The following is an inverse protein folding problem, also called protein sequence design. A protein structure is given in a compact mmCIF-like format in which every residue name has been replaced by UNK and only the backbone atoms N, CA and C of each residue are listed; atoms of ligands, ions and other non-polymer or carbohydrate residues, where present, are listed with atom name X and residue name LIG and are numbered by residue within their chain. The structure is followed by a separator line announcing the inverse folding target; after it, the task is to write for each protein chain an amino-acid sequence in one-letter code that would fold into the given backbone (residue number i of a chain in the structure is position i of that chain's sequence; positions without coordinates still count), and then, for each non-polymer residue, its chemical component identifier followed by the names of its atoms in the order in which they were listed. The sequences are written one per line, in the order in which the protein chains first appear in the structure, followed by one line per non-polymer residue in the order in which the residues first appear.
data_IF_178615238766
#
_entry.id   IF_178615238766
#
_cell.length_a   1.000
_cell.length_b   1.000
_cell.length_c   1.000
_cell.angle_alpha   90.00
_cell.angle_beta   90.00
_cell.angle_gamma   90.00
#
_symmetry.space_group_name_H-M   'P 1'
#
loop_
_entity.id
_entity.type
_entity.pdbx_description
1 polymer ?
#
# COMPACT_ATOMS: atom_id res chain seq x y z
N UNK A 1 -6.98 4.11 -12.49
CA UNK A 1 -7.26 5.58 -11.41
C UNK A 1 -5.71 6.44 -11.76
N UNK A 2 -4.90 6.06 -11.95
CA UNK A 2 -4.12 7.40 -12.25
C UNK A 2 -4.60 8.31 -13.13
N UNK A 3 -4.32 8.09 -14.44
CA UNK A 3 -4.43 9.71 -15.35
C UNK A 3 -5.66 10.41 -14.93
N UNK A 4 -6.97 9.70 -14.19
CA UNK A 4 -8.36 10.18 -14.13
C UNK A 4 -7.72 11.30 -12.52
N UNK A 5 -7.16 10.70 -11.61
CA UNK A 5 -7.11 11.62 -10.40
C UNK A 5 -6.06 12.42 -10.84
N UNK A 6 -5.06 12.31 -12.24
CA UNK A 6 -3.94 13.52 -12.15
C UNK A 6 -4.43 14.83 -12.58
N UNK A 7 -5.51 13.90 -13.82
CA UNK A 7 -6.31 15.07 -14.47
C UNK A 7 -7.33 15.93 -13.87
N UNK A 8 -8.02 15.71 -13.14
CA UNK A 8 -8.52 16.10 -12.03
C UNK A 8 -8.36 17.06 -11.05
N UNK A 9 -7.06 16.75 -10.25
CA UNK A 9 -6.00 17.36 -9.12
C UNK A 9 -5.78 18.70 -9.97
N UNK A 10 -5.25 18.66 -11.55
CA UNK A 10 -4.52 19.42 -12.02
C UNK A 10 -5.37 20.48 -12.92
N UNK A 11 -6.65 20.21 -13.16
CA UNK A 11 -7.84 21.12 -13.78
C UNK A 11 -8.73 21.55 -11.69
N UNK A 12 -8.17 20.96 -11.24
CA UNK A 12 -8.89 21.50 -9.82
C UNK A 12 -7.62 21.29 -8.55
N UNK A 13 -6.59 22.62 -8.75
CA UNK A 13 -5.55 22.48 -7.81
C UNK A 13 -5.69 22.68 -6.23
N UNK A 14 -7.42 23.09 -5.75
CA UNK A 14 -8.15 23.67 -4.42
C UNK A 14 -8.63 22.06 -4.24
N UNK A 15 -8.76 21.21 -4.85
CA UNK A 15 -9.05 19.42 -4.18
C UNK A 15 -8.23 19.01 -3.27
N UNK A 16 -6.58 19.49 -4.03
CA UNK A 16 -5.75 18.75 -2.81
C UNK A 16 -4.97 19.56 -2.24
N UNK A 17 -4.38 19.44 -1.54
CA UNK A 17 -2.79 20.34 -0.41
C UNK A 17 -1.60 19.66 -1.64
N UNK A 18 -1.19 21.24 -2.24
CA UNK A 18 0.04 20.80 -2.89
C UNK A 18 -0.54 19.49 -4.11
N UNK A 19 -0.91 19.63 -4.37
CA UNK A 19 -1.33 18.26 -5.63
C UNK A 19 -0.81 16.80 -4.68
N UNK A 20 -0.81 16.52 -3.77
CA UNK A 20 -0.81 15.38 -3.40
C UNK A 20 -2.26 14.58 -3.54
N UNK A 21 -1.97 12.87 -3.88
CA UNK A 21 -2.63 12.23 -4.53
C UNK A 21 -3.26 11.06 -3.29
N UNK A 22 -3.13 9.85 -3.64
CA UNK A 22 -3.17 8.51 -2.86
C UNK A 22 -1.60 8.11 -2.62
N UNK A 23 -1.82 6.97 -1.96
CA UNK A 23 -0.39 5.81 -1.28
C UNK A 23 -0.77 4.86 -2.57
N UNK A 24 0.41 4.15 -3.43
CA UNK A 24 0.14 3.40 -4.22
C UNK A 24 0.73 2.13 -3.23
N UNK A 25 0.41 1.43 -2.68
CA UNK A 25 1.14 0.13 -1.90
C UNK A 25 1.43 -0.89 -2.94
N UNK A 26 2.60 -1.25 -3.04
CA UNK A 26 3.42 -2.29 -3.89
C UNK A 26 3.82 -3.79 -3.36
N UNK A 27 3.20 -4.76 -3.44
CA UNK A 27 4.19 -6.11 -2.77
C UNK A 27 4.93 -6.33 -3.68
N UNK A 28 5.94 -6.93 -3.25
CA UNK A 28 7.36 -6.81 -3.73
C UNK A 28 7.28 -8.17 -4.21
N UNK A 29 6.68 -9.07 -4.33
CA UNK A 29 6.84 -10.67 -5.22
C UNK A 29 7.15 -10.32 -6.00
N UNK A 30 8.17 -11.12 -7.29
CA UNK A 30 7.89 -10.59 -8.46
C UNK A 30 8.66 -9.76 -8.96
N UNK A 31 8.23 -8.39 -8.22
CA UNK A 31 9.11 -6.83 -8.61
C UNK A 31 7.89 -5.61 -8.25
N UNK A 32 8.26 -5.12 -9.20
CA UNK A 32 6.91 -3.65 -9.18
C UNK A 32 6.60 -3.25 -10.43
N UNK A 33 5.16 -2.57 -10.37
CA UNK A 33 4.62 -1.64 -11.56
C UNK A 33 4.61 -2.67 -12.47
N UNK A 34 4.39 -3.85 -12.49
CA UNK A 34 4.19 -4.60 -13.52
C UNK A 34 5.69 -5.12 -14.35
N UNK A 35 6.75 -4.66 -13.80
CA UNK A 35 8.21 -5.06 -14.16
C UNK A 35 9.03 -6.08 -12.70
N UNK A 36 9.35 -7.01 -13.92
CA UNK A 36 9.78 -8.13 -12.58
C UNK A 36 11.38 -7.90 -12.99
N UNK A 37 11.71 -7.49 -11.01
CA UNK A 37 12.81 -6.91 -11.20
C UNK A 37 13.79 -7.72 -9.35
N UNK A 38 13.06 -8.64 -9.30
CA UNK A 38 13.68 -10.12 -7.86
C UNK A 38 14.15 -11.36 -9.03
N UNK A 39 14.56 -11.76 -8.34
CA UNK A 39 14.99 -12.96 -9.03
C UNK A 39 15.42 -13.31 -10.79
N UNK A 40 16.22 -12.61 -10.81
CA UNK A 40 16.48 -11.90 -12.10
C UNK A 40 17.18 -12.82 -12.86
N UNK A 41 17.54 -14.06 -12.57
CA UNK A 41 19.22 -14.78 -13.70
C UNK A 41 18.29 -15.45 -14.58
N UNK A 42 16.83 -15.70 -14.60
CA UNK A 42 16.57 -15.96 -16.05
C UNK A 42 16.33 -15.25 -17.07
N UNK A 43 16.79 -13.96 -16.89
CA UNK A 43 16.64 -13.00 -18.03
C UNK A 43 18.16 -12.04 -18.18
N UNK A 44 18.22 -12.20 -19.64
CA UNK A 44 19.62 -12.00 -19.95
C UNK A 44 19.84 -10.15 -19.18
N UNK A 45 20.93 -9.68 -19.20
CA UNK A 45 21.14 -8.48 -18.90
C UNK A 45 20.74 -6.81 -19.05
N UNK A 46 20.73 -6.86 -20.61
CA UNK A 46 19.79 -6.20 -21.12
C UNK A 46 18.27 -6.07 -21.13
N UNK A 47 17.66 -7.17 -20.51
CA UNK A 47 15.95 -6.84 -20.17
C UNK A 47 15.94 -7.13 -18.69
N UNK A 48 17.36 -7.21 -17.68
CA UNK A 48 17.20 -7.57 -16.37
C UNK A 48 17.28 -5.52 -16.39
N UNK A 49 18.03 -4.87 -16.92
CA UNK A 49 18.26 -3.26 -17.06
C UNK A 49 17.41 -2.40 -17.53
N UNK A 50 16.53 -2.74 -18.18
CA UNK A 50 15.22 -2.66 -18.76
C UNK A 50 14.24 -2.28 -17.77
N UNK A 51 14.09 -3.48 -17.19
CA UNK A 51 13.27 -3.92 -15.84
C UNK A 51 13.55 -3.05 -14.95
N UNK A 52 14.59 -2.55 -14.48
CA UNK A 52 14.96 -2.13 -13.25
C UNK A 52 14.59 -0.70 -13.33
N UNK A 53 15.28 -0.07 -15.23
CA UNK A 53 15.39 1.52 -15.20
C UNK A 53 13.58 1.80 -15.45
N UNK A 54 12.77 0.55 -16.09
CA UNK A 54 11.19 1.16 -15.43
C UNK A 54 10.21 1.23 -14.77
N UNK A 55 10.61 0.55 -13.50
CA UNK A 55 10.46 0.61 -12.63
C UNK A 55 10.97 1.92 -11.75
N UNK A 56 11.83 2.15 -12.13
CA UNK A 56 12.88 3.36 -11.54
C UNK A 56 11.95 4.51 -12.11
N UNK A 57 11.66 4.67 -13.63
CA UNK A 57 10.71 5.60 -14.40
C UNK A 57 9.31 5.76 -13.94
N UNK A 58 8.55 5.02 -14.10
CA UNK A 58 7.01 4.50 -13.31
C UNK A 58 7.46 5.17 -11.56
N UNK A 59 8.24 4.84 -10.80
CA UNK A 59 8.06 5.60 -9.66
C UNK A 59 8.44 6.96 -9.31
N UNK A 60 9.63 7.44 -10.55
CA UNK A 60 9.76 8.81 -10.59
C UNK A 60 8.01 9.71 -10.83
N UNK A 61 7.62 8.98 -12.00
CA UNK A 61 6.89 9.60 -12.76
C UNK A 61 5.45 9.89 -11.50
N UNK A 62 4.97 8.97 -10.80
CA UNK A 62 4.03 8.66 -9.62
C UNK A 62 4.42 9.55 -8.55
N UNK A 63 5.42 9.84 -7.97
CA UNK A 63 6.10 10.97 -7.31
C UNK A 63 5.91 12.36 -7.88
N UNK A 64 6.88 12.78 -8.84
CA UNK A 64 6.49 13.91 -9.53
C UNK A 64 5.27 14.10 -9.79
N UNK A 65 3.98 13.55 -9.79
CA UNK A 65 2.55 13.48 -10.01
C UNK A 65 2.03 13.80 -8.36
N UNK A 66 2.37 13.65 -7.47
CA UNK A 66 2.10 13.88 -6.27
C UNK A 66 1.88 12.55 -5.50
N UNK A 67 1.54 11.05 -6.04
CA UNK A 67 1.46 10.29 -5.34
C UNK A 67 2.73 9.89 -4.43
N UNK A 68 2.44 8.62 -3.06
CA UNK A 68 3.39 8.53 -2.64
C UNK A 68 2.99 6.91 -2.54
N UNK A 69 4.80 6.61 -2.40
CA UNK A 69 4.87 4.76 -2.73
C UNK A 69 4.76 4.12 -1.18
N UNK A 70 3.97 3.19 -0.96
CA UNK A 70 3.88 2.43 0.14
C UNK A 70 4.51 1.36 0.24
N UNK A 71 5.46 0.21 1.16
CA UNK A 71 5.05 -1.02 1.15
C UNK A 71 4.08 -1.95 1.51
N UNK A 72 3.67 -2.66 0.75
CA UNK A 72 2.50 -3.97 0.94
C UNK A 72 2.83 -5.19 1.13
N UNK A 73 4.27 -4.95 2.15
CA UNK A 73 5.15 -6.83 2.28
C UNK A 73 5.63 -7.25 0.50
N UNK A 74 6.63 -8.13 1.06
CA UNK A 74 7.36 -8.97 -0.12
C UNK A 74 6.54 -9.35 -0.57
N UNK A 75 6.07 -10.49 0.37
CA UNK A 75 5.34 -11.99 0.20
C UNK A 75 3.75 -11.64 0.05
N UNK A 76 3.04 -10.81 0.63
CA UNK A 76 1.72 -10.77 0.98
C UNK A 76 1.07 -12.24 1.45
N UNK A 77 2.15 -13.11 2.19
CA UNK A 77 1.33 -14.30 2.58
C UNK A 77 0.59 -14.19 3.58
N UNK A 78 -0.45 -15.00 3.72
CA UNK A 78 -1.08 -15.59 4.62
C UNK A 78 -0.73 -15.45 6.20
N UNK A 79 0.36 -15.72 6.53
CA UNK A 79 1.03 -15.63 7.79
C UNK A 79 0.65 -14.04 8.45
N UNK A 80 0.67 -13.11 7.45
CA UNK A 80 0.06 -11.89 8.17
C UNK A 80 -1.39 -11.45 8.33
N UNK A 81 -2.36 -12.28 7.90
CA UNK A 81 -3.98 -12.17 8.20
C UNK A 81 -4.03 -13.11 9.63
N UNK A 82 -3.38 -13.87 9.72
CA UNK A 82 -3.30 -14.43 10.91
C UNK A 82 -2.67 -14.32 12.24
N UNK A 83 -1.68 -13.45 11.92
CA UNK A 83 -0.77 -12.87 13.53
C UNK A 83 0.17 -14.40 13.45
N UNK A 84 0.97 -14.79 12.54
CA UNK A 84 1.26 -16.48 13.28
C UNK A 84 2.51 -16.09 12.21
N UNK A 85 3.09 -14.56 12.23
CA UNK A 85 4.04 -14.80 11.21
C UNK A 85 5.71 -14.84 12.42
N UNK A 86 6.15 -15.54 12.38
CA UNK A 86 7.96 -15.29 12.87
C UNK A 86 8.53 -14.39 12.45
N UNK A 87 9.73 -14.14 13.22
CA UNK A 87 11.06 -13.03 12.96
C UNK A 87 11.34 -13.43 12.01
N UNK A 88 11.68 -14.36 11.44
CA UNK A 88 12.44 -14.49 10.89
C UNK A 88 11.94 -14.32 9.53
N UNK A 89 10.60 -14.75 9.39
CA UNK A 89 9.30 -14.88 8.16
C UNK A 89 9.25 -12.96 7.89
N UNK A 90 9.61 -12.39 9.30
CA UNK A 90 9.17 -10.97 9.04
C UNK A 90 10.40 -10.19 8.51
N UNK A 91 11.82 -10.41 8.79
CA UNK A 91 13.34 -9.71 8.75
C UNK A 91 13.03 -10.57 7.12
N UNK A 92 12.59 -11.99 6.43
CA UNK A 92 12.86 -12.32 5.66
C UNK A 92 11.93 -11.26 4.50
N UNK A 93 10.74 -11.27 4.43
CA UNK A 93 10.37 -10.44 3.94
C UNK A 93 9.82 -8.99 3.68
N UNK A 94 10.58 -8.07 4.91
CA UNK A 94 11.15 -6.69 5.24
C UNK A 94 12.26 -6.53 4.69
N UNK A 95 13.01 -7.88 4.69
CA UNK A 95 14.66 -7.41 3.98
C UNK A 95 14.78 -7.28 2.90
N UNK A 96 13.60 -8.31 1.58
CA UNK A 96 13.28 -8.67 0.29
C UNK A 96 12.84 -6.90 -0.06
N UNK A 97 12.10 -6.75 0.87
CA UNK A 97 11.36 -5.56 -0.23
C UNK A 97 12.50 -4.21 0.34
N UNK A 98 12.82 -4.41 1.60
CA UNK A 98 13.62 -3.27 1.68
C UNK A 98 15.32 -3.33 0.40
N UNK A 99 15.86 -4.51 -0.14
CA UNK A 99 17.01 -4.60 -0.60
C UNK A 99 16.74 -4.50 -1.69
N UNK A 100 15.52 -5.23 -2.13
CA UNK A 100 15.19 -5.08 -3.95
C UNK A 100 14.03 -4.22 -4.23
N UNK A 101 13.10 -3.30 -3.66
CA UNK A 101 12.44 -3.14 -4.51
C UNK A 101 12.38 -1.25 -3.83
N UNK A 102 12.93 -1.41 -2.82
CA UNK A 102 12.99 0.31 -1.98
C UNK A 102 13.84 0.50 -3.21
N UNK A 103 15.35 -0.15 -3.64
CA UNK A 103 15.95 1.17 -4.19
C UNK A 103 15.82 1.89 -5.70
N UNK A 104 14.72 0.65 -6.59
CA UNK A 104 13.80 0.94 -7.65
C UNK A 104 12.74 2.01 -7.41
N UNK A 105 11.98 2.05 -6.00
CA UNK A 105 10.68 2.81 -6.25
C UNK A 105 11.21 3.53 -5.10
N UNK A 106 11.73 3.89 -4.94
CA UNK A 106 12.70 5.35 -3.70
C UNK A 106 12.19 5.05 -2.23
N UNK A 107 12.93 6.00 -1.84
CA UNK A 107 12.49 5.95 -0.06
C UNK A 107 10.96 5.83 0.41
N UNK A 108 10.74 4.87 1.27
CA UNK A 108 9.52 4.43 1.75
C UNK A 108 9.35 4.12 3.26
N UNK A 109 8.45 5.09 3.69
CA UNK A 109 8.26 5.65 4.97
C UNK A 109 6.66 5.05 5.49
N UNK A 110 5.71 4.57 4.46
CA UNK A 110 4.30 4.04 5.00
C UNK A 110 4.75 2.60 4.72
N UNK A 111 3.88 1.46 5.67
CA UNK A 111 3.64 0.61 5.30
C UNK A 111 2.10 0.56 5.73
N UNK A 112 1.59 -0.29 4.30
CA UNK A 112 0.13 -0.61 4.51
C UNK A 112 0.08 -2.16 4.63
N UNK A 113 -0.42 -2.37 5.97
CA UNK A 113 -0.18 -3.98 6.31
C UNK A 113 -1.16 -4.73 5.51
N UNK A 114 -0.54 -6.35 5.40
CA UNK A 114 -1.65 -7.11 4.07
C UNK A 114 -2.73 -7.69 5.23
N UNK A 115 -4.12 -7.59 4.59
CA UNK A 115 -4.89 -8.07 5.42
C UNK A 115 -5.35 -7.11 6.40
N UNK A 116 -4.96 -5.73 6.49
CA UNK A 116 -5.38 -4.92 7.50
C UNK A 116 -4.95 -5.62 9.19
N UNK A 117 -3.64 -6.15 9.22
CA UNK A 117 -3.25 -6.75 10.01
C UNK A 117 -2.65 -5.40 11.23
N UNK A 118 -2.93 -5.46 12.25
CA UNK A 118 -2.70 -4.50 13.53
C UNK A 118 -2.03 -5.30 14.29
N UNK A 119 -0.38 -4.94 14.77
CA UNK A 119 0.16 -5.24 15.69
C UNK A 119 0.16 -4.66 17.00
N UNK A 120 0.75 -5.22 17.99
CA UNK A 120 0.46 -4.14 19.60
C UNK A 120 1.88 -3.33 19.37
N UNK A 121 1.91 -2.65 20.12
CA UNK A 121 3.19 -1.57 20.35
C UNK A 121 4.21 -2.24 20.18
N UNK A 122 4.09 -3.31 21.45
CA UNK A 122 5.35 -4.28 21.77
C UNK A 122 6.10 -5.00 21.12
N UNK A 123 5.14 -5.21 19.69
CA UNK A 123 5.52 -6.55 19.11
C UNK A 123 6.57 -6.20 18.73
N UNK A 124 7.69 -7.80 18.87
CA UNK A 124 8.78 -7.66 17.96
C UNK A 124 9.01 -7.33 16.41
N UNK A 125 8.05 -7.57 15.95
CA UNK A 125 7.66 -7.69 14.71
C UNK A 125 7.31 -6.30 14.15
N UNK A 126 6.51 -5.50 14.89
CA UNK A 126 6.33 -4.12 14.70
C UNK A 126 7.62 -3.45 14.62
N UNK A 127 8.01 -3.58 15.81
CA UNK A 127 9.23 -2.62 15.98
C UNK A 127 10.77 -2.72 15.10
N UNK A 128 10.40 -4.11 14.58
CA UNK A 128 10.94 -4.69 13.18
C UNK A 128 11.13 -3.85 12.10
N UNK A 129 10.15 -3.43 12.20
CA UNK A 129 9.20 -2.53 10.92
C UNK A 129 9.88 -1.44 11.17
N UNK A 130 9.49 -0.23 12.32
CA UNK A 130 9.68 0.59 13.35
C UNK A 130 11.59 1.01 12.85
N UNK A 131 12.38 -0.38 13.37
CA UNK A 131 13.68 -0.18 12.71
C UNK A 131 14.09 -0.20 11.55
N UNK A 132 13.30 -0.36 10.24
CA UNK A 132 13.82 -0.89 8.84
C UNK A 132 13.25 0.64 8.17
N UNK A 133 12.74 1.68 9.32
CA UNK A 133 12.39 3.04 8.20
C UNK A 133 10.61 2.93 8.14
N UNK A 134 10.02 2.04 8.74
CA UNK A 134 8.15 2.30 8.46
C UNK A 134 7.60 2.79 9.06
N UNK A 135 8.07 4.30 9.90
CA UNK A 135 6.98 4.97 10.97
C UNK A 135 5.96 5.24 10.56
N UNK A 136 5.05 5.20 9.54
CA UNK A 136 3.52 5.39 9.15
C UNK A 136 2.66 4.11 9.04
N UNK A 137 2.24 3.21 9.96
CA UNK A 137 1.61 1.79 9.99
C UNK A 137 -0.15 2.59 9.48
N UNK A 138 -0.38 1.28 8.77
CA UNK A 138 -1.91 1.40 8.29
C UNK A 138 -2.32 0.14 7.69
N UNK A 139 -3.00 -0.18 9.08
CA UNK A 139 -4.12 -1.14 9.22
C UNK A 139 -5.18 -0.89 8.77
N UNK A 140 -6.39 -1.91 8.42
CA UNK A 140 -7.77 -1.97 8.48
C UNK A 140 -8.71 -1.76 9.45
N UNK A 141 -9.45 -0.27 10.05
CA UNK A 141 -10.03 -0.13 10.86
C UNK A 141 -11.34 0.52 10.45
N UNK A 142 -12.35 -0.16 11.26
CA UNK A 142 -14.15 0.98 10.42
C UNK A 142 -14.14 2.06 11.01
N UNK A 143 -13.42 2.29 12.04
CA UNK A 143 -13.39 4.10 12.40
C UNK A 143 -12.58 4.89 12.11
N UNK A 144 -11.24 4.31 11.67
CA UNK A 144 -9.96 5.12 10.99
C UNK A 144 -9.55 5.90 11.28
N UNK A 145 -8.97 5.28 13.03
CA UNK A 145 -8.67 5.65 13.90
C UNK A 145 -6.89 6.47 13.71
N UNK A 146 -7.05 7.63 14.18
CA UNK A 146 -5.46 8.32 13.87
C UNK A 146 -4.41 8.17 15.23
N UNK A 147 -2.88 7.10 15.87
CA UNK A 147 -2.68 7.28 16.65
C UNK A 147 -1.26 8.10 16.59
N UNK A 148 -0.73 8.50 17.72
CA UNK A 148 -0.02 9.27 17.35
C UNK A 148 1.41 8.74 18.45
N UNK A 149 2.52 8.19 18.20
CA UNK A 149 3.24 7.46 19.44
C UNK A 149 5.09 8.45 19.03
N UNK A 150 5.98 8.37 20.20
CA UNK A 150 7.20 9.13 19.79
C UNK A 150 7.94 8.82 19.28
N UNK A 151 7.52 7.13 18.39
CA UNK A 151 8.62 7.24 17.04
C UNK A 151 7.38 6.63 15.79
N UNK A 152 6.10 6.76 15.97
CA UNK A 152 5.39 6.40 14.79
C UNK A 152 3.96 6.98 14.66
N UNK A 153 3.76 6.66 13.64
CA UNK A 153 1.52 6.89 13.33
C UNK A 153 1.14 5.63 13.02
N UNK A 154 0.07 5.48 14.22
CA UNK A 154 -1.17 4.27 13.29
C UNK A 154 -2.18 4.75 13.07
N UNK A 155 -1.99 4.86 11.61
CA UNK A 155 -3.68 5.38 10.38
C UNK A 155 -4.78 4.23 10.20
N UNK A 156 -5.31 3.77 11.60
CA UNK A 156 -6.73 2.83 10.24
C UNK A 156 -7.34 3.12 9.22
N UNK A 157 -7.44 2.20 8.16
CA UNK A 157 -8.10 2.94 7.06
C UNK A 157 -9.32 1.78 7.00
N UNK A 158 -10.12 2.74 6.16
CA UNK A 158 -11.44 2.05 6.09
C UNK A 158 -11.26 1.14 4.64
N UNK A 159 -11.40 -0.05 4.43
CA UNK A 159 -11.53 -1.15 3.16
C UNK A 159 -12.59 -0.43 2.15
N UNK A 160 -12.26 0.31 1.05
CA UNK A 160 -13.78 0.70 0.05
C UNK A 160 -13.53 -0.43 -1.15
N UNK A 161 -14.30 -1.47 -0.82
CA UNK A 161 -14.82 -2.75 -1.62
C UNK A 161 -16.29 -3.15 -1.63
N UNK A 162 -16.92 -3.90 -2.31
CA UNK A 162 -17.93 -4.36 -3.13
C UNK A 162 -18.93 -4.92 -1.46
N UNK A 163 -18.35 -5.53 -0.61
CA UNK A 163 -18.39 -5.76 0.53
C UNK A 163 -18.80 -4.86 1.66
N UNK A 164 -17.92 -4.29 1.55
CA UNK A 164 -17.99 -3.07 2.52
C UNK A 164 -19.69 -2.35 2.41
N UNK A 165 -19.33 -2.02 0.86
CA UNK A 165 -20.12 -1.36 0.33
C UNK A 165 -21.93 -1.90 0.40
N UNK A 166 -21.82 -3.46 0.06
CA UNK A 166 -22.67 -4.05 0.38
C UNK A 166 -23.29 -4.69 2.41
N UNK A 167 -22.81 -4.87 3.08
CA UNK A 167 -22.72 -5.19 3.98
C UNK A 167 -22.89 -4.01 5.21
N UNK A 168 -21.75 -3.15 4.84
CA UNK A 168 -21.54 -1.92 6.16
C UNK A 168 -21.70 -0.63 4.90
N UNK A 169 -22.89 -0.32 4.54
CA UNK A 169 -22.66 1.07 4.01
C UNK A 169 -22.66 2.05 4.72
N UNK A 170 -23.04 2.03 5.90
CA UNK A 170 -23.28 3.22 6.96
C UNK A 170 -21.50 3.61 7.33
N UNK A 171 -20.66 2.96 7.27
CA UNK A 171 -19.36 2.74 7.28
C UNK A 171 -19.00 3.79 6.20
N UNK A 172 -19.18 3.87 5.05
CA UNK A 172 -19.04 4.61 4.18
C UNK A 172 -19.98 5.86 3.83
N UNK A 173 -21.57 5.55 4.05
CA UNK A 173 -22.16 6.84 3.74
C UNK A 173 -22.32 7.79 4.66
N UNK A 174 -21.74 7.64 6.19
CA UNK A 174 -21.58 8.51 6.90
C UNK A 174 -20.56 9.73 6.61
N UNK A 175 -19.21 9.60 5.88
CA UNK A 175 -18.19 10.23 5.76
C UNK A 175 -17.63 10.78 4.16
N UNK A 176 -18.26 9.85 3.84
CA UNK A 176 -18.08 10.02 1.75
C UNK A 176 -19.25 10.15 1.05
N UNK A 177 -19.60 9.10 0.23
CA UNK A 177 -20.93 9.17 -0.57
C UNK A 177 -21.29 7.70 -0.13
N UNK A 178 -22.90 7.95 -0.67
CA UNK A 178 -23.80 7.20 -0.58
C UNK A 178 -23.87 5.67 -1.73
N UNK A 179 -23.51 4.65 -0.70
CA UNK A 179 -23.41 3.43 -1.82
C UNK A 179 -24.20 2.81 -2.45
N UNK A 180 -25.20 3.05 -2.77
CA UNK A 180 -26.38 2.80 -3.26
C UNK A 180 -26.61 3.62 -4.82
N UNK A 181 -25.99 4.50 -4.46
CA UNK A 181 -25.70 5.59 -5.96
C UNK A 181 -24.49 5.00 -6.77
N UNK A 182 -23.97 4.27 -6.59
CA UNK A 182 -22.57 3.35 -6.89
C UNK A 182 -22.77 1.92 -7.32
N UNK A 183 -23.23 1.31 -6.37
CA UNK A 183 -23.55 -0.10 -6.61
C UNK A 183 -24.16 -0.67 -7.91
N UNK A 184 -23.73 -1.34 -8.88
CA UNK A 184 -24.24 -1.94 -9.98
C UNK A 184 -25.61 -3.06 -9.66
N UNK A 185 -26.73 -2.79 -9.87
CA UNK A 185 -27.24 -3.42 -9.78
C UNK A 185 -28.21 -4.64 -10.48
N UNK A 186 -26.96 -4.94 -10.91
CA UNK A 186 -27.24 -6.35 -12.08
C UNK A 186 -25.62 -7.19 -11.30
N UNK A 187 -24.95 -6.91 -10.31
CA UNK A 187 -24.30 -7.50 -9.23
C UNK A 187 -24.85 -9.06 -8.67
N UNK A 188 -24.46 -10.10 -8.55
CA UNK A 188 -24.88 -11.07 -8.02
C UNK A 188 -24.90 -10.46 -6.51
N UNK A 189 -25.87 -11.13 -5.65
CA UNK A 189 -26.15 -11.49 -4.58
C UNK A 189 -25.00 -11.96 -3.78
N UNK A 190 -24.28 -11.52 -3.05
CA UNK A 190 -23.66 -11.70 -2.03
C UNK A 190 -24.16 -12.98 -0.90
N UNK A 191 -23.45 -14.26 -1.40
CA UNK A 191 -23.35 -15.12 -0.03
C UNK A 191 -23.22 -15.17 1.12
#
# INVERSE_FOLDING_TARGET
MFPILDAYVKEHPEFSWRGAKGIVATTGYQGAFGYRITDLDDYDEATQKWMLDKVTEVAKALRASGWEIANHSYTHNQYWNNKTMTMEQCKYDTGRWVNEIMPYVGETHIFISPFGVSFDQDDERFQYLLDNGFYIYCPVDSKMPMRWHDNDVIQGRLNLDGITMIKYPERISKDFFDPSLVLDPARPPMD
#
